data_IF_979468106620
#
_entry.id   IF_979468106620
#
_cell.length_a   1.000
_cell.length_b   1.000
_cell.length_c   1.000
_cell.angle_alpha   90.00
_cell.angle_beta   90.00
_cell.angle_gamma   90.00
#
_symmetry.space_group_name_H-M   'P 1'
#
loop_
_entity.id
_entity.type
_entity.pdbx_description
1 polymer ?
#
# COMPACT_ATOMS: atom_id res chain seq x y z
N UNK A 1 10.82 5.52 8.02
CA UNK A 1 10.63 4.48 6.80
C UNK A 1 9.70 3.30 7.52
N UNK A 2 8.82 2.98 6.14
CA UNK A 2 8.09 1.62 6.69
C UNK A 2 9.14 0.21 6.64
N UNK A 3 8.71 -0.27 7.35
CA UNK A 3 9.62 -1.19 7.70
C UNK A 3 8.80 -2.57 6.53
N UNK A 4 9.72 -3.07 5.58
CA UNK A 4 9.55 -3.92 4.98
C UNK A 4 9.16 -5.32 5.17
N UNK A 5 7.62 -5.69 4.65
CA UNK A 5 7.01 -7.16 5.45
C UNK A 5 7.15 -7.93 4.51
N UNK A 6 7.38 -9.17 4.91
CA UNK A 6 7.08 -10.29 3.93
C UNK A 6 6.32 -11.21 4.40
N UNK A 7 6.06 -12.60 3.77
CA UNK A 7 5.32 -13.53 4.07
C UNK A 7 5.73 -14.52 3.38
N UNK A 8 5.73 -16.07 3.92
CA UNK A 8 6.36 -17.39 2.99
C UNK A 8 4.63 -18.03 3.05
N UNK A 9 4.18 -18.46 2.43
CA UNK A 9 3.07 -19.19 1.91
C UNK A 9 3.22 -20.33 1.00
N UNK A 10 3.98 -21.71 1.46
CA UNK A 10 4.09 -22.53 0.69
C UNK A 10 5.26 -22.45 -0.08
N UNK A 11 5.34 -22.19 -1.03
CA UNK A 11 6.35 -21.77 -2.29
C UNK A 11 6.43 -20.39 -2.42
N UNK A 12 5.52 -19.92 -2.12
CA UNK A 12 5.39 -18.54 -2.57
C UNK A 12 5.67 -17.42 -1.55
N UNK A 13 6.38 -16.47 -2.10
CA UNK A 13 6.99 -15.11 -1.14
C UNK A 13 6.39 -13.90 -1.56
N UNK A 14 5.70 -13.25 -0.59
CA UNK A 14 4.56 -11.76 -0.71
C UNK A 14 5.58 -11.26 -0.02
N UNK A 15 6.14 -9.81 -0.70
CA UNK A 15 6.60 -8.79 -0.41
C UNK A 15 5.37 -7.54 -0.46
N UNK A 16 5.68 -6.71 0.77
CA UNK A 16 4.94 -5.29 1.01
C UNK A 16 5.66 -4.18 0.48
N UNK A 17 5.40 -3.54 -0.47
CA UNK A 17 6.09 -2.32 -0.68
C UNK A 17 4.81 -1.02 -0.58
N UNK A 18 5.19 -0.60 0.54
CA UNK A 18 4.50 0.72 0.72
C UNK A 18 4.93 2.28 0.26
N UNK A 19 3.60 2.77 -0.47
CA UNK A 19 3.73 3.86 -0.87
C UNK A 19 3.40 5.19 0.27
N UNK A 20 2.46 4.68 0.63
CA UNK A 20 2.25 5.97 1.37
C UNK A 20 1.01 5.39 2.38
N UNK A 21 1.11 5.65 3.70
CA UNK A 21 0.15 5.80 5.21
C UNK A 21 -0.86 7.13 5.36
N UNK A 22 -1.58 7.40 5.21
CA UNK A 22 -2.41 8.49 5.33
C UNK A 22 -3.80 8.18 6.30
N UNK A 23 -4.34 9.01 7.60
CA UNK A 23 -5.49 8.91 7.82
C UNK A 23 -6.35 9.03 7.02
N UNK A 24 -8.32 8.94 7.45
CA UNK A 24 -8.81 9.25 6.02
C UNK A 24 -9.78 8.04 5.80
N UNK A 25 -10.05 6.46 7.07
CA UNK A 25 -10.75 6.28 6.20
C UNK A 25 -11.81 6.34 6.08
N UNK A 26 -12.50 7.12 7.45
CA UNK A 26 -13.96 7.65 7.33
C UNK A 26 -14.32 8.03 5.83
N UNK A 27 -13.46 8.82 5.19
CA UNK A 27 -14.06 8.77 3.98
C UNK A 27 -14.15 7.60 3.27
N UNK A 28 -14.02 6.32 3.30
CA UNK A 28 -14.18 5.18 2.26
C UNK A 28 -15.06 4.42 3.29
N UNK A 29 -15.16 4.36 4.26
CA UNK A 29 -16.02 3.92 5.41
C UNK A 29 -16.67 4.88 6.10
N UNK A 30 -17.90 5.08 6.57
CA UNK A 30 -18.26 6.82 7.32
C UNK A 30 -18.65 6.15 8.70
N UNK A 31 -18.92 5.24 9.04
CA UNK A 31 -18.61 4.50 10.49
C UNK A 31 -17.51 4.33 10.67
N UNK A 32 -15.99 4.32 10.28
CA UNK A 32 -14.85 4.58 10.89
C UNK A 32 -14.81 5.54 11.93
N UNK A 33 -15.34 6.16 12.56
CA UNK A 33 -15.39 7.24 13.59
C UNK A 33 -14.43 6.81 14.88
N UNK A 34 -13.45 8.00 14.97
CA UNK A 34 -13.03 7.45 16.52
C UNK A 34 -13.26 6.98 17.58
N UNK A 35 -14.45 7.44 18.02
CA UNK A 35 -15.42 6.35 18.94
C UNK A 35 -16.02 5.10 18.59
N UNK A 36 -16.11 4.84 17.52
CA UNK A 36 -16.61 3.30 17.00
C UNK A 36 -15.03 2.40 16.59
N UNK A 37 -13.85 3.19 16.67
CA UNK A 37 -12.98 2.53 15.87
C UNK A 37 -12.15 1.98 17.68
N UNK A 38 -12.41 2.77 18.61
CA UNK A 38 -11.77 3.04 20.06
C UNK A 38 -12.38 1.84 21.25
N UNK A 39 -13.50 1.53 20.24
CA UNK A 39 -14.30 -0.03 20.56
C UNK A 39 -13.74 -1.53 20.59
N UNK A 40 -12.93 -1.41 19.36
CA UNK A 40 -11.87 -2.37 18.52
C UNK A 40 -10.82 -2.50 19.29
N UNK A 41 -10.20 -3.55 20.57
CA UNK A 41 -9.15 -3.43 20.97
C UNK A 41 -7.67 -3.79 19.52
N UNK A 42 -7.80 -4.66 18.89
CA UNK A 42 -7.34 -5.17 18.27
C UNK A 42 -6.88 -4.33 16.68
N UNK A 43 -7.74 -3.25 16.62
CA UNK A 43 -7.06 -1.95 15.89
C UNK A 43 -6.36 -1.27 16.49
N UNK A 44 -5.93 -1.39 17.56
CA UNK A 44 -4.42 -0.37 18.13
C UNK A 44 -3.66 -0.20 17.47
N UNK A 45 -2.82 -1.45 16.81
CA UNK A 45 -1.82 -1.02 16.28
C UNK A 45 -2.06 -0.45 14.88
N UNK A 46 -3.25 0.18 14.27
CA UNK A 46 -3.27 0.54 13.10
C UNK A 46 -4.09 1.99 12.99
N UNK A 47 -4.09 2.70 14.46
CA UNK A 47 -4.73 3.58 14.29
C UNK A 47 -3.41 4.84 14.50
N UNK A 48 -3.74 6.12 14.10
CA UNK A 48 -2.94 6.93 14.68
C UNK A 48 -3.02 7.61 15.93
N UNK A 49 -2.26 8.60 16.34
CA UNK A 49 -2.34 8.97 18.11
C UNK A 49 -3.26 9.61 18.38
N UNK A 50 -3.86 10.00 17.51
CA UNK A 50 -5.50 10.98 17.67
C UNK A 50 -6.61 9.73 17.75
N UNK A 51 -6.29 8.37 17.77
CA UNK A 51 -7.73 7.02 16.93
C UNK A 51 -8.16 7.22 15.77
N UNK A 52 -7.79 7.99 15.26
CA UNK A 52 -8.30 7.36 13.62
C UNK A 52 -7.16 6.58 13.09
N UNK A 53 -8.19 6.08 11.67
CA UNK A 53 -7.65 4.57 11.15
C UNK A 53 -6.68 5.33 10.08
N UNK A 54 -5.70 4.48 10.34
CA UNK A 54 -4.56 4.69 9.11
C UNK A 54 -4.81 3.63 7.88
N UNK A 55 -5.20 4.48 6.83
CA UNK A 55 -5.17 3.70 5.20
C UNK A 55 -3.35 3.29 4.73
N UNK A 56 -3.18 2.44 4.35
CA UNK A 56 -1.99 2.07 3.58
C UNK A 56 -2.37 1.79 2.29
N UNK A 57 -1.49 2.75 1.29
CA UNK A 57 -1.59 2.30 -0.27
C UNK A 57 0.04 1.59 -0.72
N UNK A 58 -0.16 0.39 -1.16
CA UNK A 58 0.97 -0.56 -1.10
C UNK A 58 0.83 -1.36 -2.61
N UNK A 59 1.56 -2.00 -2.97
CA UNK A 59 1.83 -2.73 -3.88
C UNK A 59 2.46 -4.09 -2.76
N UNK A 60 1.61 -5.34 -3.56
CA UNK A 60 2.45 -6.78 -2.97
C UNK A 60 3.19 -7.33 -4.39
N UNK A 61 4.40 -7.63 -3.83
CA UNK A 61 5.27 -8.38 -4.99
C UNK A 61 4.82 -9.63 -4.30
N UNK A 62 4.53 -10.49 -5.43
CA UNK A 62 4.42 -12.29 -5.15
C UNK A 62 5.10 -12.56 -6.27
N UNK A 63 6.42 -13.87 -5.39
CA UNK A 63 7.26 -14.64 -6.17
C UNK A 63 6.56 -15.71 -5.96
N UNK A 64 6.54 -16.54 -7.60
CA UNK A 64 5.75 -18.08 -7.53
C UNK A 64 6.77 -18.70 -8.97
N UNK A 65 7.04 -19.42 -8.58
CA UNK A 65 7.36 -20.15 -9.93
C UNK A 65 8.47 -18.92 -10.66
N UNK A 66 9.32 -18.74 -10.21
CA UNK A 66 10.15 -18.00 -10.94
C UNK A 66 9.31 -16.98 -11.68
N UNK A 67 8.80 -16.76 -11.47
CA UNK A 67 7.70 -15.23 -11.78
C UNK A 67 7.82 -13.81 -10.76
N UNK A 68 7.84 -12.91 -10.73
CA UNK A 68 7.38 -11.69 -10.03
C UNK A 68 6.28 -10.80 -10.56
N UNK A 69 5.49 -10.81 -10.07
CA UNK A 69 3.73 -10.76 -10.02
C UNK A 69 3.68 -9.54 -9.02
N UNK A 70 3.29 -8.16 -9.95
CA UNK A 70 3.32 -7.05 -9.31
C UNK A 70 1.51 -6.58 -8.81
N UNK A 71 0.97 -6.97 -7.86
CA UNK A 71 -0.45 -6.73 -7.24
C UNK A 71 -0.79 -5.61 -7.10
N UNK A 72 -0.96 -4.55 -7.72
CA UNK A 72 -1.66 -2.95 -7.50
C UNK A 72 -0.15 -2.48 -8.03
N UNK A 73 -0.63 -0.95 -8.54
CA UNK A 73 0.61 -0.60 -8.83
C UNK A 73 0.89 1.21 -8.21
N UNK A 74 0.01 1.18 -7.17
CA UNK A 74 -0.36 2.56 -6.26
C UNK A 74 -0.82 3.44 -7.04
N UNK A 75 -0.19 4.73 -6.88
CA UNK A 75 -0.55 5.85 -7.15
C UNK A 75 0.26 6.40 -8.22
N UNK A 76 1.09 6.73 -8.13
CA UNK A 76 2.16 6.59 -9.19
C UNK A 76 2.37 8.11 -9.02
N UNK A 77 3.94 8.65 -9.41
CA UNK A 77 4.24 9.69 -9.50
C UNK A 77 4.38 10.63 -11.06
N UNK A 78 3.81 11.97 -10.92
CA UNK A 78 3.82 13.00 -12.11
C UNK A 78 1.99 12.89 -12.59
N UNK A 79 1.65 12.30 -11.81
CA UNK A 79 -0.10 11.80 -12.53
C UNK A 79 -0.92 12.89 -12.00
N UNK A 80 -1.94 13.50 -12.77
CA UNK A 80 -3.31 14.56 -12.49
C UNK A 80 -4.31 13.12 -11.46
N UNK A 81 -4.58 13.63 -10.53
CA UNK A 81 -5.26 13.23 -9.55
C UNK A 81 -6.23 14.36 -8.49
N UNK A 82 -7.67 14.00 -8.45
CA UNK A 82 -8.88 15.04 -7.34
C UNK A 82 -7.78 15.39 -6.30
N UNK A 83 -7.55 13.74 -6.03
CA UNK A 83 -6.78 14.61 -4.20
C UNK A 83 -5.84 15.09 -4.15
N UNK A 84 -5.54 15.87 -4.06
CA UNK A 84 -4.77 17.78 -3.87
C UNK A 84 -2.87 15.98 -3.34
N UNK A 85 -3.22 15.99 -2.45
CA UNK A 85 -2.42 15.20 -1.41
C UNK A 85 -1.70 14.13 -2.58
N UNK A 86 -2.31 13.23 -3.39
CA UNK A 86 -1.85 12.54 -4.48
C UNK A 86 -1.88 13.16 -5.81
N UNK A 87 -2.25 14.42 -6.41
CA UNK A 87 -1.84 15.12 -7.60
C UNK A 87 0.03 15.53 -7.86
N UNK A 88 0.23 14.85 -8.75
CA UNK A 88 1.57 15.60 -8.81
C UNK A 88 2.46 14.80 -8.31
N UNK A 89 2.29 13.63 -7.86
CA UNK A 89 3.30 13.16 -6.50
C UNK A 89 4.77 12.71 -7.06
N UNK A 90 5.69 13.22 -6.20
CA UNK A 90 7.30 13.04 -6.62
C UNK A 90 7.69 11.98 -5.17
N UNK A 91 7.24 11.00 -5.00
CA UNK A 91 7.39 9.82 -3.80
C UNK A 91 8.42 8.84 -4.25
N UNK A 92 9.39 8.79 -3.41
CA UNK A 92 10.08 7.11 -3.42
C UNK A 92 9.75 6.21 -4.31
N UNK A 93 8.23 5.37 -4.31
CA UNK A 93 7.85 4.38 -4.48
C UNK A 93 9.04 3.49 -5.48
N UNK A 94 9.60 4.11 -6.24
CA UNK A 94 10.18 3.21 -7.82
C UNK A 94 11.09 2.95 -7.42
N UNK A 95 12.35 4.30 -6.24
CA UNK A 95 13.42 3.84 -5.76
C UNK A 95 13.19 2.62 -4.80
N UNK A 96 12.39 2.63 -3.87
CA UNK A 96 12.17 1.79 -2.51
C UNK A 96 11.87 0.34 -3.30
N UNK A 97 10.75 0.40 -4.55
CA UNK A 97 10.49 -1.15 -5.10
C UNK A 97 11.77 -1.12 -5.62
N UNK A 98 12.65 -0.93 -6.32
CA UNK A 98 13.96 -1.30 -6.92
C UNK A 98 15.28 -1.58 -5.75
N UNK A 99 14.79 -1.03 -4.25
CA UNK A 99 15.80 -1.33 -3.46
C UNK A 99 15.79 -2.49 -2.94
N UNK A 100 14.03 -2.59 -2.51
CA UNK A 100 13.83 -3.73 -2.03
C UNK A 100 14.25 -5.32 -2.77
N UNK A 101 14.94 -5.21 -4.24
CA UNK A 101 15.32 -6.31 -5.23
C UNK A 101 14.34 -6.45 -5.97
N UNK A 102 13.61 -5.54 -6.48
CA UNK A 102 12.47 -5.95 -7.69
C UNK A 102 12.24 -4.69 -8.27
N UNK A 103 13.32 -4.01 -9.30
CA UNK A 103 13.51 -3.01 -10.07
C UNK A 103 12.42 -3.37 -11.04
N UNK A 104 11.38 -2.32 -11.64
CA UNK A 104 10.56 -2.64 -12.77
C UNK A 104 10.65 -3.23 -13.86
N UNK A 105 11.87 -3.47 -14.49
CA UNK A 105 12.53 -4.53 -16.01
C UNK A 105 11.94 -5.52 -15.10
N UNK A 106 12.35 -6.02 -13.51
CA UNK A 106 12.06 -7.68 -13.09
C UNK A 106 10.69 -7.99 -12.90
N UNK A 107 9.66 -7.46 -13.10
CA UNK A 107 8.32 -7.74 -13.04
C UNK A 107 7.75 -8.37 -13.95
N UNK A 108 7.30 -9.53 -14.34
CA UNK A 108 6.54 -10.49 -15.27
C UNK A 108 5.25 -9.84 -15.26
N UNK A 109 4.50 -9.74 -14.32
CA UNK A 109 3.03 -9.35 -14.38
C UNK A 109 2.71 -8.75 -13.62
N UNK A 110 1.59 -7.68 -13.86
CA UNK A 110 1.32 -6.46 -13.17
C UNK A 110 -0.39 -6.80 -12.99
N UNK A 111 -1.00 -7.14 -11.86
CA UNK A 111 -2.56 -7.14 -11.53
C UNK A 111 -3.03 -5.92 -10.80
N UNK A 112 -4.21 -5.66 -11.20
CA UNK A 112 -4.90 -4.69 -10.94
C UNK A 112 -5.88 -5.10 -9.98
N UNK A 113 -6.24 -5.37 -8.28
CA UNK A 113 -6.89 -5.69 -8.17
C UNK A 113 -8.71 -5.05 -8.23
N UNK A 114 -8.63 -3.47 -8.51
CA UNK A 114 -9.22 -2.90 -8.99
C UNK A 114 -9.36 -1.53 -9.52
N UNK A 115 -10.20 -0.88 -10.39
CA UNK A 115 -9.79 0.49 -10.85
C UNK A 115 -9.98 1.76 -10.69
N UNK A 116 -9.69 1.64 -9.21
CA UNK A 116 -8.93 3.17 -8.40
C UNK A 116 -7.35 3.73 -9.06
N UNK A 117 -7.59 5.19 -8.65
CA UNK A 117 -6.15 5.75 -8.78
C UNK A 117 -5.00 5.08 -8.31
N UNK A 118 -5.30 4.14 -6.98
CA UNK A 118 -4.05 3.66 -6.39
C UNK A 118 -3.64 2.28 -6.38
#
# INVERSE_FOLDING_TARGET
>A
MSQLLHWQVGAVRITRIQELEAPGMRFIVPQATIDNLAGIPWLSPFLAPNGDAMGSVHTLVVEVAEQRILVDTCIGNDKERRIPSWNKRQGPFLTQLTEAGYPPESIDIVICTHLHTD
#
